data_IF_593371787894
#
_entry.id   IF_593371787894
#
_cell.length_a   1.000
_cell.length_b   1.000
_cell.length_c   1.000
_cell.angle_alpha   90.00
_cell.angle_beta   90.00
_cell.angle_gamma   90.00
#
_symmetry.space_group_name_H-M   'P 1'
#
loop_
_entity.id
_entity.type
_entity.pdbx_description
1 polymer ?
#
# COMPACT_ATOMS: atom_id res chain seq x y z
N UNK A 1 23.52 -10.22 -28.83
CA UNK A 1 22.80 -10.17 -27.16
C UNK A 1 23.20 -9.10 -26.51
N UNK A 2 22.49 -7.84 -26.19
CA UNK A 2 22.36 -7.12 -25.41
C UNK A 2 20.82 -6.51 -24.33
N UNK A 3 21.19 -7.03 -22.92
CA UNK A 3 19.88 -6.95 -22.04
C UNK A 3 19.94 -5.57 -21.54
N UNK A 4 19.52 -4.31 -22.67
CA UNK A 4 19.10 -2.64 -22.71
C UNK A 4 18.08 -2.67 -22.49
N UNK A 5 16.72 -3.78 -21.73
CA UNK A 5 15.76 -2.78 -21.02
C UNK A 5 15.84 -3.07 -20.01
N UNK A 6 16.81 -2.37 -19.39
CA UNK A 6 16.57 -1.90 -17.98
C UNK A 6 15.39 -1.68 -17.27
N UNK A 7 14.37 -2.64 -16.86
CA UNK A 7 13.13 -2.13 -16.18
C UNK A 7 13.30 -0.63 -15.90
N UNK A 8 12.63 0.21 -16.66
CA UNK A 8 12.71 1.54 -15.52
C UNK A 8 11.93 0.96 -14.75
N UNK A 9 12.64 1.21 -13.36
CA UNK A 9 12.16 0.98 -12.08
C UNK A 9 11.11 1.99 -11.92
N UNK A 10 9.69 1.36 -11.56
CA UNK A 10 8.24 2.17 -11.26
C UNK A 10 8.77 2.80 -9.86
N UNK A 11 8.38 4.28 -10.46
CA UNK A 11 8.36 5.66 -9.45
C UNK A 11 7.78 5.68 -8.34
N UNK A 12 6.58 5.56 -8.90
CA UNK A 12 5.12 5.09 -8.01
C UNK A 12 4.21 4.44 -8.48
N UNK A 13 3.27 3.86 -7.76
CA UNK A 13 2.21 2.85 -7.72
C UNK A 13 1.43 3.37 -6.47
N UNK A 14 0.19 4.08 -7.63
CA UNK A 14 -1.39 4.32 -7.07
C UNK A 14 -2.21 3.43 -7.47
N UNK A 15 -3.05 3.33 -6.19
CA UNK A 15 -3.84 1.85 -5.83
C UNK A 15 -5.30 3.40 -5.51
N UNK A 16 -6.39 2.90 -6.42
CA UNK A 16 -7.24 4.01 -6.38
C UNK A 16 -8.64 3.10 -5.69
N UNK A 17 -9.38 3.52 -4.88
CA UNK A 17 -10.61 3.76 -4.20
C UNK A 17 -11.73 2.80 -5.49
N UNK A 18 -12.45 2.09 -5.02
CA UNK A 18 -13.54 1.79 -5.79
C UNK A 18 -14.73 2.39 -6.06
N UNK A 19 -14.57 3.37 -4.84
CA UNK A 19 -16.35 4.04 -4.54
C UNK A 19 -15.83 5.49 -4.31
N UNK A 20 -14.88 6.16 -4.54
CA UNK A 20 -14.57 7.36 -4.03
C UNK A 20 -13.40 7.73 -5.34
N UNK A 21 -13.19 9.11 -5.06
CA UNK A 21 -11.54 9.90 -5.57
C UNK A 21 -10.30 9.41 -5.05
N UNK A 22 -10.41 9.14 -3.68
CA UNK A 22 -9.17 8.44 -3.09
C UNK A 22 -8.54 7.70 -3.70
N UNK A 23 -7.16 7.67 -3.24
CA UNK A 23 -5.98 6.79 -3.82
C UNK A 23 -4.90 6.82 -2.31
N UNK A 24 -4.21 5.71 -2.61
CA UNK A 24 -3.21 4.94 -1.84
C UNK A 24 -1.72 5.21 -2.67
N UNK A 25 -0.77 6.05 -2.43
CA UNK A 25 -0.09 6.37 -3.72
C UNK A 25 1.45 5.83 -3.17
N UNK A 26 2.15 4.82 -3.42
CA UNK A 26 3.52 4.91 -2.78
C UNK A 26 4.85 4.97 -3.58
N UNK A 27 5.44 5.89 -3.69
CA UNK A 27 6.28 6.50 -3.83
C UNK A 27 7.65 6.62 -3.44
N UNK A 28 8.86 7.50 -4.10
CA UNK A 28 9.71 8.16 -3.51
C UNK A 28 10.93 7.44 -2.93
N UNK A 29 11.33 6.07 -3.29
CA UNK A 29 12.55 4.94 -2.76
C UNK A 29 13.65 5.57 -2.44
N UNK A 30 14.37 5.31 -2.05
CA UNK A 30 15.81 6.02 -1.19
C UNK A 30 16.01 5.17 -0.15
N UNK A 31 17.16 4.62 -0.54
CA UNK A 31 17.53 3.85 0.71
C UNK A 31 16.61 2.70 1.22
N UNK A 32 16.62 2.34 2.32
CA UNK A 32 15.56 1.67 2.92
C UNK A 32 14.14 2.84 3.51
N UNK A 33 13.90 3.51 2.79
CA UNK A 33 12.58 4.44 2.82
C UNK A 33 11.95 4.79 1.56
N UNK A 34 10.35 4.79 1.91
CA UNK A 34 9.89 4.82 0.61
C UNK A 34 8.66 6.33 1.78
N UNK A 35 8.06 6.63 0.39
CA UNK A 35 6.94 7.86 0.63
C UNK A 35 5.60 6.66 0.27
N UNK A 36 4.54 6.34 1.57
CA UNK A 36 2.67 6.19 1.60
C UNK A 36 2.42 7.16 1.86
N UNK A 37 1.37 7.52 1.01
CA UNK A 37 0.51 9.19 1.06
C UNK A 37 -1.03 8.39 0.63
N UNK A 38 -1.75 8.82 1.17
CA UNK A 38 -3.50 8.94 1.14
C UNK A 38 -3.95 10.55 0.31
N UNK A 39 -4.56 10.47 -0.85
CA UNK A 39 -4.97 11.38 -1.23
C UNK A 39 -6.48 10.91 -1.37
N UNK A 40 -7.47 12.37 -1.16
CA UNK A 40 -8.81 12.31 -1.26
C UNK A 40 -8.85 14.10 -1.43
N UNK A 41 -9.95 14.32 -1.63
CA UNK A 41 -10.53 15.29 -1.73
C UNK A 41 -10.69 16.21 -0.43
N UNK A 42 -10.82 15.12 0.61
CA UNK A 42 -11.07 16.03 2.05
C UNK A 42 -9.65 15.37 2.64
N UNK A 43 -8.95 15.19 2.80
CA UNK A 43 -8.11 14.60 3.33
C UNK A 43 -6.65 13.91 2.80
N UNK A 44 -5.72 14.20 2.81
CA UNK A 44 -4.05 14.08 2.45
C UNK A 44 -3.17 14.26 3.94
N UNK A 45 -2.80 13.05 3.37
CA UNK A 45 -1.88 12.77 4.39
C UNK A 45 -0.24 12.02 4.15
N UNK A 46 0.15 12.41 4.76
CA UNK A 46 1.85 11.58 3.70
C UNK A 46 2.93 11.15 4.86
N UNK A 47 3.55 10.26 4.75
CA UNK A 47 4.68 9.64 5.54
C UNK A 47 5.29 9.39 5.23
N UNK A 48 6.97 9.46 5.36
CA UNK A 48 8.20 8.68 4.97
C UNK A 48 8.12 7.83 6.11
N UNK A 49 8.45 6.46 5.40
CA UNK A 49 7.98 5.06 5.83
C UNK A 49 9.50 4.43 6.05
N UNK A 50 10.07 4.14 7.00
CA UNK A 50 11.14 2.89 7.05
C UNK A 50 10.41 1.41 6.61
N UNK A 51 11.20 1.04 5.47
CA UNK A 51 10.42 -0.41 4.87
C UNK A 51 11.71 -1.64 4.51
N UNK A 52 13.28 -1.08 5.10
CA UNK A 52 13.53 -2.08 4.93
C UNK A 52 13.81 -3.97 5.07
N UNK A 53 13.87 -4.35 5.81
CA UNK A 53 12.76 -5.90 5.11
C UNK A 53 11.42 -6.13 5.53
N UNK A 54 10.55 -5.03 5.58
CA UNK A 54 8.88 -5.09 5.12
C UNK A 54 8.49 -5.01 3.95
N UNK A 55 9.53 -4.23 3.36
CA UNK A 55 8.64 -4.16 2.08
C UNK A 55 8.27 -5.79 1.14
N UNK A 56 9.25 -6.34 1.38
CA UNK A 56 8.98 -7.92 1.09
C UNK A 56 7.77 -8.45 1.58
N UNK A 57 7.56 -8.07 3.16
CA UNK A 57 5.93 -8.66 3.59
C UNK A 57 4.77 -7.71 2.63
N UNK A 58 4.72 -6.15 2.24
CA UNK A 58 3.76 -5.92 1.77
C UNK A 58 3.92 -6.33 0.61
N UNK A 59 4.59 -6.66 0.00
CA UNK A 59 4.38 -7.28 -1.20
C UNK A 59 3.69 -8.87 -1.17
N UNK A 60 3.90 -9.18 -0.14
CA UNK A 60 3.18 -10.57 0.13
C UNK A 60 2.03 -10.33 0.59
N UNK A 61 1.74 -9.57 1.22
CA UNK A 61 0.37 -8.72 1.63
C UNK A 61 -0.32 -8.69 0.12
N UNK A 62 0.12 -7.23 -1.02
CA UNK A 62 -1.11 -7.50 -1.68
C UNK A 62 -0.90 -8.60 -2.96
N UNK A 63 0.41 -9.35 -2.76
CA UNK A 63 0.09 -10.87 -3.91
C UNK A 63 -0.26 -11.73 -3.13
N UNK A 64 -0.77 -12.22 -2.08
CA UNK A 64 -2.14 -12.45 -0.94
C UNK A 64 -3.36 -12.46 -1.49
N UNK A 65 -3.77 -10.90 -1.66
CA UNK A 65 -5.35 -10.85 -1.64
C UNK A 65 -5.15 -10.76 -3.30
N UNK A 66 -4.37 -10.40 -4.22
CA UNK A 66 -4.66 -10.81 -5.10
C UNK A 66 -4.78 -12.88 -6.08
N UNK A 67 -3.81 -13.68 -5.02
CA UNK A 67 -4.28 -14.78 -5.00
C UNK A 67 -5.72 -15.01 -4.73
N UNK A 68 -6.12 -14.31 -3.39
CA UNK A 68 -7.33 -14.89 -2.46
C UNK A 68 -8.05 -14.01 -2.86
N UNK A 69 -8.48 -13.77 -4.72
CA UNK A 69 -9.21 -13.00 -5.07
C UNK A 69 -10.84 -12.92 -4.69
N UNK A 70 -10.93 -14.45 -3.74
CA UNK A 70 -12.09 -14.52 -4.10
C UNK A 70 -12.90 -14.34 -2.57
N UNK A 71 -11.83 -14.06 -1.60
CA UNK A 71 -12.12 -13.10 -0.18
C UNK A 71 -11.48 -14.59 0.95
N UNK A 72 -10.94 -13.67 2.24
CA UNK A 72 -10.44 -14.73 3.03
C UNK A 72 -11.24 -14.01 4.29
N UNK A 73 -11.30 -15.04 5.38
CA UNK A 73 -11.37 -14.57 6.47
C UNK A 73 -10.75 -13.92 7.37
N UNK A 74 -11.30 -13.29 8.47
CA UNK A 74 -10.85 -12.36 9.19
C UNK A 74 -9.46 -10.89 8.22
N UNK A 75 -9.34 -10.39 9.15
CA UNK A 75 -8.39 -9.07 8.98
C UNK A 75 -6.48 -10.36 8.75
N UNK A 76 -6.55 -9.35 7.71
CA UNK A 76 -4.76 -9.49 7.35
C UNK A 76 -4.13 -8.17 7.57
N UNK A 77 -2.94 -8.02 7.97
CA UNK A 77 -2.25 -6.82 8.25
C UNK A 77 -0.68 -6.90 7.74
N UNK A 78 -0.19 -5.68 7.44
CA UNK A 78 1.18 -5.15 7.22
C UNK A 78 1.04 -3.97 8.40
N UNK A 79 2.16 -3.81 9.05
CA UNK A 79 2.98 -2.24 9.54
C UNK A 79 4.60 -2.65 9.44
N UNK A 80 4.71 -0.97 9.06
CA UNK A 80 6.58 -0.26 9.46
C UNK A 80 6.54 -1.25 10.81
N UNK A 81 7.79 -1.42 10.83
CA UNK A 81 8.74 -1.35 12.05
C UNK A 81 8.32 -0.39 13.08
N UNK A 82 8.48 0.97 12.70
CA UNK A 82 8.76 1.92 13.38
C UNK A 82 6.95 2.53 13.28
N UNK A 83 6.08 1.68 13.28
CA UNK A 83 4.81 1.62 13.01
C UNK A 83 3.66 3.45 12.80
N UNK A 84 4.54 3.83 12.04
CA UNK A 84 4.45 5.41 11.11
C UNK A 84 3.38 4.94 9.99
N UNK A 85 3.12 3.90 9.40
CA UNK A 85 2.34 3.31 8.67
C UNK A 85 1.89 2.23 8.67
N UNK A 86 0.49 1.47 8.71
CA UNK A 86 0.04 -0.01 8.74
C UNK A 86 -1.45 0.26 7.70
N UNK A 87 -1.39 -1.03 7.21
CA UNK A 87 -2.53 -1.75 5.97
C UNK A 87 -3.02 -2.82 6.73
N UNK A 88 -4.62 -2.76 7.20
CA UNK A 88 -4.71 -3.91 7.69
C UNK A 88 -6.25 -4.40 6.61
N UNK A 89 -6.31 -5.03 5.93
CA UNK A 89 -7.10 -5.67 5.12
C UNK A 89 -8.11 -6.47 5.54
N UNK A 90 -9.65 -6.24 4.85
CA UNK A 90 -10.74 -7.52 5.04
C UNK A 90 -11.11 -7.79 3.82
N UNK A 91 -11.93 -9.12 3.56
CA UNK A 91 -12.55 -9.24 2.56
C UNK A 91 -14.41 -9.35 3.04
N UNK A 92 -15.09 -9.28 2.10
CA UNK A 92 -16.30 -9.55 2.43
C UNK A 92 -16.61 -10.78 1.40
N UNK A 93 -15.85 -11.03 0.96
CA UNK A 93 -16.24 -12.50 0.17
C UNK A 93 -17.11 -12.27 -1.52
N UNK A 94 -17.30 -11.43 -1.63
CA UNK A 94 -18.28 -10.70 -2.55
C UNK A 94 -17.55 -9.81 -3.79
N UNK A 95 -16.17 -9.85 -3.76
CA UNK A 95 -15.31 -9.05 -4.32
C UNK A 95 -14.74 -7.80 -3.61
N UNK A 96 -15.54 -7.35 -2.75
CA UNK A 96 -14.80 -6.18 -2.20
C UNK A 96 -13.66 -6.66 -0.88
N UNK A 97 -13.10 -5.04 -0.95
CA UNK A 97 -11.94 -5.64 -0.35
C UNK A 97 -11.95 -4.05 0.53
N UNK A 98 -11.94 -3.91 2.11
CA UNK A 98 -11.71 -2.96 2.88
C UNK A 98 -10.18 -2.79 3.05
N UNK A 99 -9.28 -1.92 2.76
CA UNK A 99 -8.16 -1.40 2.72
C UNK A 99 -8.27 -0.35 4.12
N UNK A 100 -8.16 -0.62 5.20
CA UNK A 100 -7.80 -0.04 6.58
C UNK A 100 -6.54 0.69 6.65
N UNK A 101 -6.00 2.03 6.21
CA UNK A 101 -4.37 2.61 6.11
C UNK A 101 -4.73 3.42 7.59
N UNK A 102 -3.56 3.23 8.22
CA UNK A 102 -3.07 3.62 9.46
C UNK A 102 -1.48 4.89 9.03
N UNK A 103 -2.39 5.96 9.61
CA UNK A 103 -0.71 6.70 9.79
C UNK A 103 -0.46 7.69 11.13
N UNK A 104 0.40 7.68 11.60
CA UNK A 104 0.92 8.11 12.84
C UNK A 104 2.54 8.47 12.79
N UNK A 105 1.96 9.53 13.40
CA UNK A 105 3.71 10.85 13.97
C UNK A 105 3.44 10.76 15.53
N UNK A 106 4.46 10.11 16.05
CA UNK A 106 4.69 10.35 17.72
C UNK A 106 5.71 11.40 17.99
N UNK A 107 6.42 11.50 16.98
CA UNK A 107 7.99 12.25 17.11
C UNK A 107 7.63 13.89 16.65
N UNK A 108 7.84 14.81 17.47
CA UNK A 108 7.55 16.18 17.24
C UNK A 108 6.74 16.65 18.04
N UNK A 109 6.35 18.54 17.96
CA UNK A 109 5.78 19.16 18.38
C UNK A 109 4.45 19.04 18.53
N UNK A 110 3.93 18.08 17.33
CA UNK A 110 2.33 17.74 17.26
C UNK A 110 2.10 16.04 16.71
N UNK A 111 2.23 15.34 18.33
CA UNK A 111 1.94 14.27 17.63
C UNK A 111 0.73 13.70 17.14
N UNK A 112 0.35 12.98 16.14
CA UNK A 112 -0.93 12.54 15.32
C UNK A 112 -1.43 10.74 15.50
N UNK A 113 -2.78 10.51 15.25
CA UNK A 113 -2.52 9.78 14.48
C UNK A 113 -3.96 9.59 13.49
N UNK A 114 -4.05 8.95 12.40
CA UNK A 114 -5.41 9.17 11.28
C UNK A 114 -5.06 7.77 10.82
N UNK A 115 -6.57 7.18 11.13
CA UNK A 115 -6.81 6.08 10.18
C UNK A 115 -7.86 6.53 8.72
N UNK A 116 -7.72 5.90 7.81
CA UNK A 116 -8.69 6.13 6.95
C UNK A 116 -9.14 4.90 5.93
N UNK A 117 -10.47 4.61 5.24
CA UNK A 117 -10.16 3.09 4.67
C UNK A 117 -10.43 3.67 3.13
N UNK A 118 -9.79 2.68 2.26
CA UNK A 118 -9.67 2.75 0.65
C UNK A 118 -10.53 1.57 0.25
N UNK A 119 -11.67 1.49 -0.21
CA UNK A 119 -12.57 0.12 -0.45
C UNK A 119 -12.01 0.06 -1.92
N UNK A 120 -11.67 -1.37 -2.46
CA UNK A 120 -11.31 -1.68 -3.28
C UNK A 120 -12.06 -2.63 -3.48
N UNK A 121 -12.17 -3.31 -5.37
CA UNK A 121 -12.04 -4.27 -5.98
C UNK A 121 -11.66 -5.41 -5.79
N UNK A 122 -12.28 -6.53 -5.75
CA UNK A 122 -11.25 -7.61 -6.17
C UNK A 122 -10.34 -8.11 -7.76
N UNK A 123 -10.94 -7.68 -8.35
CA UNK A 123 -10.72 -7.84 -9.54
C UNK A 123 -9.20 -6.68 -10.31
N UNK A 124 -9.09 -6.05 -9.34
CA UNK A 124 -7.97 -4.54 -9.50
C UNK A 124 -6.58 -5.24 -8.54
N UNK A 125 -7.01 -6.62 -8.01
CA UNK A 125 -6.00 -6.65 -6.88
C UNK A 125 -4.81 -7.44 -7.93
N UNK A 126 -4.77 -8.07 -9.07
CA UNK A 126 -3.34 -8.60 -9.82
C UNK A 126 -2.47 -7.21 -10.74
N UNK A 127 -3.52 -6.42 -10.75
CA UNK A 127 -2.63 -5.43 -11.08
C UNK A 127 -1.96 -4.78 -10.43
N UNK A 128 -2.44 -4.03 -8.84
CA UNK A 128 -2.16 -3.76 -8.06
C UNK A 128 -0.95 -4.72 -7.70
N UNK A 129 -0.85 -5.93 -7.11
CA UNK A 129 0.41 -6.89 -7.03
C UNK A 129 1.60 -6.30 -8.05
N UNK A 130 1.10 -6.61 -9.11
CA UNK A 130 2.16 -6.18 -10.11
C UNK A 130 2.96 -5.37 -10.08
N UNK A 131 2.24 -4.37 -9.45
CA UNK A 131 2.43 -2.52 -9.26
C UNK A 131 3.27 -2.46 -8.18
N UNK A 132 2.71 -3.06 -6.94
CA UNK A 132 3.50 -3.16 -6.01
C UNK A 132 5.06 -4.14 -5.77
N UNK A 133 4.96 -5.34 -6.23
CA UNK A 133 6.07 -5.80 -6.60
C UNK A 133 6.90 -5.10 -7.72
N UNK A 134 6.43 -4.30 -8.98
CA UNK A 134 7.42 -3.81 -9.35
C UNK A 134 7.95 -2.35 -9.09
N UNK A 135 7.07 -1.48 -7.97
CA UNK A 135 7.69 -0.38 -7.09
C UNK A 135 9.22 -0.99 -6.43
N UNK A 136 8.85 -1.81 -5.47
CA UNK A 136 10.12 -2.55 -4.32
C UNK A 136 11.05 -3.49 -5.26
N UNK A 137 10.70 -4.39 -6.02
CA UNK A 137 11.66 -4.73 -6.28
C UNK A 137 12.38 -4.87 -8.24
N UNK A 138 11.87 -4.28 -8.64
CA UNK A 138 11.97 -3.65 -10.16
C UNK A 138 13.30 -2.75 -10.23
#
# INVERSE_FOLDING_TARGET
MNKMLEAIAMNEVVIKSADTAAQLVLSNIEGDYFTAAYKSHDVFLSRRVWGYTDCDLLVDLFAYMAKEWKGWDGEIEWASIEQEFSITCTSDQKGHIAVKLKFFQYEGAEPWDVQVTLNLESGLMEKASKNVKAFFHG
#
